data_IF_102924312018
#
_entry.id   IF_102924312018
#
_cell.length_a   1.000
_cell.length_b   1.000
_cell.length_c   1.000
_cell.angle_alpha   90.00
_cell.angle_beta   90.00
_cell.angle_gamma   90.00
#
_symmetry.space_group_name_H-M   'P 1'
#
loop_
_entity.id
_entity.type
_entity.pdbx_description
1 polymer ?
#
# COMPACT_ATOMS: atom_id res chain seq x y z
N UNK A 1 14.80 -18.06 9.99
CA UNK A 1 14.49 -16.44 9.91
C UNK A 1 14.50 -15.68 8.76
N UNK A 2 15.99 -15.79 8.62
CA UNK A 2 16.27 -14.92 7.39
C UNK A 2 15.63 -15.57 6.00
N UNK A 3 15.82 -16.66 5.48
CA UNK A 3 15.52 -17.15 4.45
C UNK A 3 13.53 -17.11 4.11
N UNK A 4 12.76 -17.31 4.89
CA UNK A 4 11.46 -17.20 5.05
C UNK A 4 11.22 -15.89 4.96
N UNK A 5 11.92 -14.72 5.00
CA UNK A 5 12.06 -13.10 4.66
C UNK A 5 11.99 -12.76 3.51
N UNK A 6 13.19 -13.52 2.87
CA UNK A 6 13.77 -13.86 0.97
C UNK A 6 12.30 -14.25 0.65
N UNK A 7 11.39 -14.88 0.85
CA UNK A 7 10.49 -15.70 0.02
C UNK A 7 9.21 -15.09 -0.21
N UNK A 8 8.88 -14.12 0.78
CA UNK A 8 7.63 -13.43 1.38
C UNK A 8 8.06 -12.07 0.01
N UNK A 9 9.03 -11.54 0.16
CA UNK A 9 9.59 -10.42 -0.87
C UNK A 9 9.99 -11.24 -2.30
N UNK A 10 10.40 -12.21 -2.44
CA UNK A 10 11.17 -12.73 -4.01
C UNK A 10 10.02 -12.42 -4.70
N UNK A 11 10.42 -11.86 -6.42
CA UNK A 11 9.55 -12.03 -7.34
C UNK A 11 10.01 -13.36 -7.94
N UNK A 12 10.50 -14.16 -7.61
CA UNK A 12 10.49 -15.77 -8.20
C UNK A 12 10.43 -16.58 -6.84
N UNK A 13 9.88 -18.14 -7.94
CA UNK A 13 9.66 -18.75 -7.30
C UNK A 13 10.86 -19.30 -6.69
N UNK A 14 11.06 -19.51 -5.47
CA UNK A 14 12.31 -20.44 -4.79
C UNK A 14 12.59 -21.56 -5.49
N UNK A 15 11.98 -22.37 -6.08
CA UNK A 15 12.48 -24.10 -6.14
C UNK A 15 13.02 -23.89 -7.87
N UNK A 16 12.09 -22.92 -8.29
CA UNK A 16 12.23 -23.46 -10.34
C UNK A 16 13.25 -22.02 -10.66
N UNK A 17 13.30 -20.84 -10.14
CA UNK A 17 13.72 -19.38 -9.85
C UNK A 17 13.20 -18.98 -11.77
N UNK A 18 11.69 -18.82 -11.52
CA UNK A 18 10.86 -18.60 -12.82
C UNK A 18 10.68 -17.48 -11.93
N UNK A 19 9.88 -16.66 -12.68
CA UNK A 19 9.11 -15.46 -12.05
C UNK A 19 8.03 -15.61 -11.57
N UNK A 20 7.12 -14.82 -10.69
CA UNK A 20 6.00 -15.14 -10.53
C UNK A 20 5.10 -14.67 -11.42
N UNK A 21 3.58 -15.06 -11.39
CA UNK A 21 3.16 -14.40 -12.27
C UNK A 21 2.41 -13.42 -11.26
N UNK A 22 2.24 -13.06 -10.44
CA UNK A 22 2.06 -12.57 -9.24
C UNK A 22 3.09 -12.06 -7.93
N UNK A 23 3.93 -10.93 -9.06
CA UNK A 23 5.48 -10.56 -7.71
C UNK A 23 4.74 -9.64 -6.75
N UNK A 24 5.04 -10.23 -5.41
CA UNK A 24 4.88 -9.32 -4.25
C UNK A 24 5.50 -8.28 -4.11
N UNK A 25 7.10 -8.24 -4.63
CA UNK A 25 8.12 -7.02 -4.73
C UNK A 25 7.48 -5.98 -6.10
N UNK A 26 7.02 -4.74 -6.13
CA UNK A 26 6.59 -3.77 -7.29
C UNK A 26 7.62 -2.55 -7.06
N UNK A 27 8.96 -2.56 -8.00
CA UNK A 27 9.37 -1.34 -8.25
C UNK A 27 9.00 -0.45 -9.12
N UNK A 28 8.97 1.01 -8.94
CA UNK A 28 8.57 1.73 -9.40
C UNK A 28 9.22 3.12 -8.90
N UNK A 29 9.13 4.20 -10.39
CA UNK A 29 9.62 5.14 -9.95
C UNK A 29 8.65 6.38 -11.04
N UNK A 30 8.47 7.61 -10.72
CA UNK A 30 7.98 8.48 -11.79
C UNK A 30 7.31 8.08 -12.88
N UNK A 31 8.81 8.11 -13.52
CA UNK A 31 8.55 7.91 -15.20
C UNK A 31 7.78 6.81 -15.51
N UNK A 32 8.10 5.41 -14.74
CA UNK A 32 7.33 3.94 -15.07
C UNK A 32 5.85 4.39 -14.88
N UNK A 33 5.46 4.95 -13.68
CA UNK A 33 4.07 5.43 -12.73
C UNK A 33 3.08 6.71 -14.31
N UNK A 34 4.13 7.16 -14.84
CA UNK A 34 3.45 8.39 -15.79
C UNK A 34 2.63 7.44 -17.39
N UNK A 35 3.71 6.77 -17.47
CA UNK A 35 3.66 5.72 -18.71
C UNK A 35 2.86 4.65 -18.31
N UNK A 36 2.98 4.08 -17.56
CA UNK A 36 1.89 2.64 -17.02
C UNK A 36 3.25 1.53 -17.72
N UNK A 37 4.46 1.61 -18.03
CA UNK A 37 5.40 0.64 -18.40
C UNK A 37 5.30 -0.70 -17.82
N UNK A 38 5.07 -1.19 -16.87
CA UNK A 38 4.80 -2.44 -15.58
C UNK A 38 3.53 -2.94 -16.69
N UNK A 39 2.42 -2.15 -17.27
CA UNK A 39 0.86 -2.58 -17.50
C UNK A 39 1.20 -3.14 -18.74
N UNK A 40 1.41 -4.45 -19.03
CA UNK A 40 1.77 -5.28 -20.44
C UNK A 40 0.71 -5.88 -20.30
N UNK A 41 0.30 -6.81 -21.95
CA UNK A 41 -0.73 -7.38 -22.23
C UNK A 41 -0.80 -8.92 -20.96
N UNK A 42 0.51 -9.48 -20.75
CA UNK A 42 0.36 -10.34 -19.54
C UNK A 42 0.16 -10.41 -18.29
N UNK A 43 0.02 -8.77 -17.65
CA UNK A 43 -0.45 -8.08 -16.11
C UNK A 43 -1.79 -8.38 -16.69
N UNK A 44 -2.26 -7.87 -17.91
CA UNK A 44 -4.15 -7.70 -18.41
C UNK A 44 -4.69 -8.85 -18.02
N UNK A 45 -3.97 -9.89 -18.70
CA UNK A 45 -4.55 -11.29 -18.71
C UNK A 45 -4.52 -11.80 -16.80
N UNK A 46 -3.35 -11.72 -16.88
CA UNK A 46 -3.68 -12.22 -15.11
C UNK A 46 -4.49 -11.23 -14.49
N UNK A 47 -4.63 -10.25 -13.93
CA UNK A 47 -5.22 -9.38 -13.47
C UNK A 47 -6.85 -9.12 -14.20
N UNK A 48 -7.42 -9.14 -14.80
CA UNK A 48 -8.60 -9.32 -15.36
C UNK A 48 -9.44 -9.05 -15.15
N UNK A 49 -9.78 -10.09 -13.79
CA UNK A 49 -10.84 -10.07 -13.09
C UNK A 49 -10.87 -8.52 -11.78
N UNK A 50 -9.22 -8.32 -11.24
CA UNK A 50 -9.23 -6.78 -10.41
C UNK A 50 -9.39 -5.78 -11.24
N UNK A 51 -9.13 -6.13 -12.68
CA UNK A 51 -9.38 -4.62 -13.62
C UNK A 51 -10.62 -4.68 -14.18
N UNK A 52 -11.20 -5.51 -13.98
CA UNK A 52 -13.16 -5.11 -14.40
C UNK A 52 -13.43 -4.37 -13.24
N UNK A 53 -13.25 -5.15 -11.73
CA UNK A 53 -13.97 -4.39 -10.55
C UNK A 53 -13.15 -2.63 -10.71
N UNK A 54 -11.63 -3.12 -10.67
CA UNK A 54 -11.75 -1.25 -10.73
C UNK A 54 -12.17 -0.53 -11.85
N UNK A 55 -12.72 -1.22 -12.99
CA UNK A 55 -13.31 -0.29 -14.07
C UNK A 55 -15.01 0.80 -13.29
N UNK A 56 -15.27 -0.50 -12.87
CA UNK A 56 -16.72 -0.26 -12.16
C UNK A 56 -16.43 0.61 -10.96
N UNK A 57 -15.73 0.46 -10.01
CA UNK A 57 -15.72 1.36 -9.61
C UNK A 57 -15.33 2.55 -9.87
N UNK A 58 -14.45 2.54 -10.47
CA UNK A 58 -14.38 3.87 -11.46
C UNK A 58 -15.31 4.96 -12.17
N UNK A 59 -16.05 4.06 -12.85
CA UNK A 59 -17.34 4.33 -13.73
C UNK A 59 -18.28 4.39 -12.84
N UNK A 60 -18.67 4.39 -11.66
CA UNK A 60 -19.28 4.51 -10.39
C UNK A 60 -19.23 6.39 -9.91
N UNK A 61 -17.27 6.71 -9.49
CA UNK A 61 -16.87 8.13 -9.58
C UNK A 61 -16.95 8.59 -10.25
N UNK A 62 -16.89 8.46 -12.13
CA UNK A 62 -16.27 9.38 -13.00
C UNK A 62 -17.61 9.26 -14.55
N UNK A 63 -18.70 8.36 -13.59
CA UNK A 63 -19.72 8.28 -15.16
C UNK A 63 -19.36 7.16 -16.00
N UNK A 64 -19.98 6.42 -16.62
CA UNK A 64 -20.01 5.29 -17.37
C UNK A 64 -19.25 5.79 -18.72
N UNK A 65 -19.12 7.00 -19.07
CA UNK A 65 -18.59 7.02 -20.49
C UNK A 65 -16.96 7.43 -19.66
N UNK A 66 -16.44 6.92 -18.43
CA UNK A 66 -15.40 7.45 -17.92
C UNK A 66 -14.48 6.07 -18.49
N UNK A 67 -14.77 5.00 -18.53
CA UNK A 67 -14.01 3.46 -18.90
C UNK A 67 -13.24 3.41 -20.11
N UNK A 68 -13.59 4.02 -21.11
CA UNK A 68 -12.54 4.16 -22.30
C UNK A 68 -11.24 4.73 -22.16
N UNK A 69 -11.52 5.97 -21.57
CA UNK A 69 -10.46 6.96 -20.53
C UNK A 69 -9.12 6.33 -20.14
N UNK A 70 -9.57 4.80 -18.70
CA UNK A 70 -8.89 4.34 -18.60
C UNK A 70 -7.30 4.23 -18.99
N UNK A 71 -6.46 4.46 -18.95
CA UNK A 71 -4.88 4.34 -19.41
C UNK A 71 -4.12 3.15 -18.49
N UNK A 72 -3.17 2.86 -19.15
CA UNK A 72 -2.60 1.81 -18.59
C UNK A 72 -1.61 3.19 -17.01
N UNK A 73 -1.59 3.72 -17.11
CA UNK A 73 -0.79 4.69 -15.99
C UNK A 73 -1.75 4.70 -14.66
N UNK A 74 -3.47 4.62 -15.21
CA UNK A 74 -3.64 4.88 -14.26
C UNK A 74 -4.50 3.17 -13.75
N UNK A 75 -4.22 2.25 -14.19
CA UNK A 75 -4.58 1.07 -13.55
C UNK A 75 -3.09 0.90 -12.75
N UNK A 76 -1.73 1.41 -13.24
CA UNK A 76 -0.26 1.42 -12.22
C UNK A 76 -1.01 2.01 -10.91
N UNK A 77 -1.56 3.08 -11.10
CA UNK A 77 -1.97 4.05 -10.28
C UNK A 77 -2.84 3.46 -8.80
N UNK A 78 -3.70 2.53 -9.57
CA UNK A 78 -4.89 1.94 -8.56
C UNK A 78 -3.54 0.77 -8.06
N UNK A 79 -3.05 -0.11 -8.71
CA UNK A 79 -2.08 -0.94 -7.98
C UNK A 79 -1.35 -0.59 -6.64
N UNK A 80 -0.97 0.58 -7.37
CA UNK A 80 0.36 1.01 -5.95
C UNK A 80 -0.92 1.66 -4.90
N UNK A 81 -1.90 2.47 -5.32
CA UNK A 81 -3.15 2.31 -4.09
C UNK A 81 -3.66 1.76 -3.62
N UNK A 82 -3.67 0.11 -3.72
CA UNK A 82 -4.87 -0.34 -3.40
C UNK A 82 -3.35 -1.33 -2.51
N UNK A 83 -2.68 -1.38 -2.69
CA UNK A 83 -0.99 -2.56 -1.79
C UNK A 83 -1.82 -3.19 -0.62
N UNK A 84 -1.77 -4.06 -0.98
CA UNK A 84 -2.29 -5.06 0.37
C UNK A 84 -3.71 -4.87 0.39
N UNK A 85 -4.65 -4.61 -0.18
CA UNK A 85 -6.09 -3.98 -0.10
C UNK A 85 -6.65 -5.86 -0.77
N UNK A 86 -7.47 -6.46 -0.26
CA UNK A 86 -7.87 -7.60 -0.56
C UNK A 86 -9.17 -7.10 -1.63
N UNK A 87 -9.09 -7.97 -2.71
CA UNK A 87 -9.87 -7.91 -3.85
C UNK A 87 -9.51 -6.92 -4.98
N UNK A 88 -8.80 -5.79 -5.05
CA UNK A 88 -8.08 -4.74 -5.43
C UNK A 88 -7.03 -5.35 -6.25
N UNK A 89 -6.38 -4.37 -7.35
CA UNK A 89 -5.45 -4.63 -8.04
C UNK A 89 -4.10 -4.98 -7.11
N UNK A 90 -3.98 -4.14 -6.43
CA UNK A 90 -2.51 -4.19 -5.30
C UNK A 90 -2.54 -5.27 -4.56
N UNK A 91 -3.49 -5.81 -4.64
CA UNK A 91 -4.20 -6.81 -3.13
C UNK A 91 -2.56 -8.14 -2.55
N UNK A 92 -1.64 -8.30 -4.11
CA UNK A 92 -0.97 -9.51 -4.01
C UNK A 92 0.69 -8.59 -3.21
N UNK A 93 0.81 -7.23 -3.76
CA UNK A 93 1.76 -6.64 -3.37
C UNK A 93 2.17 -6.19 -1.48
N UNK A 94 3.26 -6.77 -1.54
CA UNK A 94 3.70 -6.57 -0.19
C UNK A 94 4.75 -5.55 0.04
N UNK A 95 5.65 -5.20 -1.26
CA UNK A 95 6.53 -4.46 -1.01
C UNK A 95 6.81 -3.54 -1.90
N UNK A 96 6.98 -2.27 -2.02
CA UNK A 96 7.24 -1.32 -3.18
C UNK A 96 8.38 -0.66 -2.82
N UNK A 97 9.27 -0.91 -3.48
CA UNK A 97 10.39 -0.66 -4.03
C UNK A 97 10.45 1.28 -4.80
N UNK A 98 10.87 2.08 -4.05
CA UNK A 98 10.53 3.38 -5.01
C UNK A 98 11.62 4.43 -4.55
N UNK A 99 11.92 5.24 -6.09
CA UNK A 99 13.05 5.97 -5.99
C UNK A 99 12.09 7.28 -6.45
N UNK A 100 12.56 8.16 -5.74
CA UNK A 100 11.62 10.26 -5.76
C UNK A 100 10.19 9.80 -5.72
N UNK A 101 9.10 9.21 -5.82
CA UNK A 101 7.61 8.69 -5.76
C UNK A 101 6.70 9.08 -4.97
N UNK A 102 7.48 9.21 -3.62
CA UNK A 102 6.61 9.12 -2.28
C UNK A 102 6.15 10.65 -1.98
N UNK A 103 6.30 11.48 -2.83
CA UNK A 103 5.69 13.08 -2.80
C UNK A 103 4.70 13.14 -3.66
N UNK A 104 4.05 12.52 -4.48
CA UNK A 104 2.35 12.82 -5.35
C UNK A 104 2.09 11.51 -5.60
N UNK A 105 0.55 11.31 -5.64
CA UNK A 105 -0.05 10.41 -5.89
C UNK A 105 -0.71 9.17 -5.44
N UNK A 106 0.33 9.07 -4.26
CA UNK A 106 0.36 7.64 -3.76
C UNK A 106 -0.75 7.70 -2.12
N UNK A 107 -1.50 7.15 -2.57
CA UNK A 107 -2.77 7.54 -1.24
C UNK A 107 -3.33 5.54 -0.63
N UNK A 108 -2.01 5.20 -0.55
CA UNK A 108 -2.16 3.71 -0.10
C UNK A 108 -2.60 4.29 1.67
N UNK A 109 -3.33 3.41 2.48
CA UNK A 109 -3.59 3.61 4.12
C UNK A 109 -3.16 2.28 4.91
N UNK A 110 -2.18 1.31 3.94
CA UNK A 110 -1.88 -0.20 3.85
C UNK A 110 -0.18 -0.46 4.51
N UNK A 111 0.54 0.66 4.57
CA UNK A 111 2.00 0.73 5.03
C UNK A 111 2.39 0.66 6.25
N UNK A 112 2.62 -0.23 6.61
CA UNK A 112 3.07 -0.73 8.28
C UNK A 112 4.50 -0.44 8.52
N UNK A 113 5.21 -0.49 7.03
CA UNK A 113 6.89 -0.32 7.44
C UNK A 113 6.81 0.43 6.29
N UNK A 114 8.05 1.64 6.91
CA UNK A 114 9.10 2.35 5.82
C UNK A 114 10.27 1.85 6.28
N UNK A 115 10.92 1.61 5.17
CA UNK A 115 12.80 1.43 5.16
C UNK A 115 13.40 2.32 4.57
N UNK A 116 14.04 3.88 4.57
CA UNK A 116 14.61 4.88 3.97
C UNK A 116 16.33 4.17 4.15
N UNK A 117 16.69 3.87 2.52
CA UNK A 117 17.80 3.30 2.32
C UNK A 117 19.20 4.60 2.27
N UNK A 118 18.11 5.79 2.12
CA UNK A 118 18.63 7.18 1.68
C UNK A 118 18.73 8.01 2.47
N UNK A 119 19.25 8.63 3.14
CA UNK A 119 18.57 10.14 3.82
C UNK A 119 17.79 11.34 3.12
N UNK A 120 16.95 11.44 3.35
CA UNK A 120 15.69 12.18 3.07
C UNK A 120 16.68 13.41 2.84
N UNK A 121 16.11 14.15 1.08
CA UNK A 121 16.48 15.33 1.09
C UNK A 121 15.89 16.86 1.60
N UNK A 122 15.00 16.46 2.52
CA UNK A 122 14.33 17.66 3.45
C UNK A 122 13.58 17.28 4.44
N UNK A 123 13.22 17.61 5.71
CA UNK A 123 12.75 17.42 6.58
C UNK A 123 11.00 17.16 6.01
N UNK A 124 10.23 17.82 5.28
CA UNK A 124 9.24 17.76 4.60
C UNK A 124 8.91 16.63 3.82
N UNK A 125 9.84 16.21 3.16
CA UNK A 125 9.76 14.85 2.53
C UNK A 125 9.84 13.94 3.75
N UNK A 126 10.41 13.87 4.86
CA UNK A 126 10.46 12.84 5.77
C UNK A 126 9.28 12.82 6.41
N UNK A 127 8.24 13.76 6.62
CA UNK A 127 7.51 13.91 7.07
C UNK A 127 6.31 13.60 6.32
N UNK A 128 6.07 13.90 5.01
CA UNK A 128 5.32 13.57 4.26
C UNK A 128 5.19 11.72 3.84
N UNK A 129 6.69 11.42 3.86
CA UNK A 129 6.49 9.45 3.64
C UNK A 129 6.07 9.16 4.87
N UNK A 130 6.52 9.27 6.13
CA UNK A 130 6.26 9.25 7.41
C UNK A 130 4.55 9.49 7.83
N UNK A 131 3.90 10.44 7.26
CA UNK A 131 2.41 10.48 7.37
C UNK A 131 1.43 9.71 7.06
N UNK A 132 1.92 9.01 5.37
CA UNK A 132 1.26 8.41 4.80
C UNK A 132 1.27 6.76 5.53
N UNK A 133 2.68 6.20 6.39
CA UNK A 133 2.58 5.62 6.83
C UNK A 133 1.80 5.14 8.59
N UNK A 134 1.18 6.37 8.71
CA UNK A 134 0.28 6.81 9.76
C UNK A 134 -0.99 7.20 9.33
N UNK A 135 -1.46 6.47 8.44
CA UNK A 135 -2.52 6.64 8.32
C UNK A 135 -3.68 5.58 8.60
N UNK A 136 -4.44 5.47 9.40
CA UNK A 136 -5.30 4.91 9.94
C UNK A 136 -5.81 3.85 8.58
N UNK A 137 -5.92 2.46 8.86
CA UNK A 137 -7.03 1.29 8.00
C UNK A 137 -8.58 1.23 8.95
N UNK A 138 -8.23 1.41 10.04
CA UNK A 138 -9.81 0.94 10.35
C UNK A 138 -10.04 2.31 11.60
N UNK A 139 -11.34 2.73 11.32
CA UNK A 139 -12.35 3.86 12.12
C UNK A 139 -13.56 2.93 13.12
N UNK A 140 -13.75 2.07 13.33
CA UNK A 140 -14.49 1.46 14.33
C UNK A 140 -13.65 2.17 15.53
N UNK A 141 -14.96 1.99 16.65
CA UNK A 141 -14.38 2.28 17.70
C UNK A 141 -14.26 0.94 18.34
N UNK A 142 -13.45 1.03 19.20
CA UNK A 142 -13.15 -0.02 20.73
C UNK A 142 -13.38 0.20 22.13
N UNK A 143 -14.17 -0.46 22.68
CA UNK A 143 -14.81 -0.44 24.20
C UNK A 143 -13.15 -0.76 24.97
N UNK A 144 -12.85 0.37 25.94
CA UNK A 144 -11.84 -0.05 26.86
C UNK A 144 -12.73 -0.21 28.44
N UNK A 145 -12.25 -0.99 29.16
CA UNK A 145 -12.26 -1.12 30.44
C UNK A 145 -11.48 -0.61 31.66
N UNK A 146 -11.18 0.20 32.94
CA UNK A 146 -10.83 1.14 33.54
C UNK A 146 -9.39 0.59 33.60
N UNK A 147 -8.27 -0.65 33.32
CA UNK A 147 -7.32 -1.30 33.05
C UNK A 147 -6.57 -0.90 32.02
N UNK A 148 -8.10 -0.42 30.63
CA UNK A 148 -7.12 -0.20 29.49
C UNK A 148 -7.29 -1.46 28.65
N UNK A 149 -7.65 -2.52 28.72
CA UNK A 149 -7.90 -3.61 28.25
C UNK A 149 -9.04 -3.38 27.00
N UNK A 150 -9.31 -3.84 26.32
CA UNK A 150 -10.22 -4.14 25.09
C UNK A 150 -11.97 -4.57 25.56
N UNK A 151 -12.53 -4.40 25.59
CA UNK A 151 -13.69 -4.94 26.15
C UNK A 151 -15.43 -4.78 25.17
N UNK A 152 -16.15 -5.74 25.11
CA UNK A 152 -17.46 -5.52 24.47
C UNK A 152 -18.04 -5.67 25.64
N UNK A 153 -18.48 -6.12 26.74
CA UNK A 153 -19.05 -6.05 27.84
C UNK A 153 -18.99 -4.27 28.37
N UNK A 154 -20.31 -4.00 27.59
CA UNK A 154 -21.19 -2.31 28.24
C UNK A 154 -20.79 -2.15 29.58
N UNK A 155 -20.73 -2.66 30.36
CA UNK A 155 -20.81 -2.82 32.58
C UNK A 155 -19.82 -2.10 32.57
N UNK A 156 -18.51 -3.08 31.78
CA UNK A 156 -16.90 -2.29 32.41
C UNK A 156 -16.33 -1.71 31.00
N UNK A 157 -17.11 -1.04 30.16
CA UNK A 157 -16.29 -0.04 29.09
C UNK A 157 -16.62 1.44 30.36
N UNK A 158 -15.66 1.89 29.80
CA UNK A 158 -15.79 2.84 30.64
C UNK A 158 -15.26 4.42 29.41
N UNK A 159 -14.39 4.16 28.64
CA UNK A 159 -14.47 4.42 27.16
C UNK A 159 -14.19 3.85 25.94
N UNK A 160 -14.74 4.39 24.81
CA UNK A 160 -14.43 4.20 23.33
C UNK A 160 -13.68 4.71 22.53
N UNK A 161 -12.61 3.81 22.16
CA UNK A 161 -11.92 4.79 21.34
C UNK A 161 -11.08 4.15 20.14
N UNK A 162 -10.28 4.39 19.20
CA UNK A 162 -9.92 3.83 18.00
C UNK A 162 -8.85 2.62 18.18
N UNK A 163 -8.73 1.74 18.61
CA UNK A 163 -7.71 0.92 18.50
C UNK A 163 -6.28 1.51 17.80
N UNK A 164 -5.31 1.54 18.55
CA UNK A 164 -4.23 1.75 18.61
C UNK A 164 -3.32 0.67 17.59
N UNK A 165 -3.37 1.86 15.91
CA UNK A 165 -2.46 1.47 14.79
C UNK A 165 -0.76 1.58 14.98
N UNK A 166 0.03 0.69 14.02
CA UNK A 166 1.76 0.93 14.31
C UNK A 166 2.23 1.07 12.67
N UNK A 167 2.98 1.91 12.91
CA UNK A 167 3.94 2.17 11.70
C UNK A 167 5.15 2.08 12.05
N UNK A 168 6.06 1.32 11.61
CA UNK A 168 7.48 0.96 11.75
C UNK A 168 8.29 1.82 10.54
N UNK A 169 9.22 2.79 10.91
CA UNK A 169 10.00 3.58 10.39
C UNK A 169 11.64 3.51 10.37
N UNK A 170 12.14 2.84 9.66
CA UNK A 170 13.20 2.88 9.40
C UNK A 170 14.25 3.10 8.47
N UNK A 171 15.35 3.41 8.90
CA UNK A 171 16.60 4.66 7.91
C UNK A 171 17.50 5.13 8.53
N UNK A 172 18.00 6.03 7.79
CA UNK A 172 18.95 6.76 8.07
C UNK A 172 18.27 8.13 9.13
N UNK A 173 19.38 8.72 10.54
CA UNK A 173 18.71 9.07 11.02
C UNK A 173 18.11 10.35 10.80
N UNK A 174 16.90 10.99 10.69
CA UNK A 174 16.55 12.12 10.66
C UNK A 174 15.73 12.84 11.81
N UNK A 175 15.67 14.14 11.85
CA UNK A 175 14.69 15.00 13.13
C UNK A 175 13.46 14.92 12.49
N UNK A 176 12.46 13.73 12.93
CA UNK A 176 11.78 14.33 12.24
C UNK A 176 10.85 14.70 13.18
N UNK A 177 11.11 15.19 14.67
CA UNK A 177 10.77 16.47 15.57
C UNK A 177 11.41 17.20 15.75
N UNK A 178 11.39 18.51 15.87
CA UNK A 178 12.27 19.29 16.68
C UNK A 178 11.37 19.93 18.12
#
# INVERSE_FOLDING_TARGET
VEEGAKELFSNYDSSTKRPLKRPPTLLIDSDALENGEQINEEFKKIFAGEIEVFKKDYARMHGQGSIEKITDAEILREVVNTVGKQGKLGAHIRCVVSVSMLTEGWDANTVTHIMGLRAFGSQLLCEQVAGRALRRMNYFLQGYDKEGNPTNDKRKMVIEKFPPEYAHIIGVPFKLFK
#
